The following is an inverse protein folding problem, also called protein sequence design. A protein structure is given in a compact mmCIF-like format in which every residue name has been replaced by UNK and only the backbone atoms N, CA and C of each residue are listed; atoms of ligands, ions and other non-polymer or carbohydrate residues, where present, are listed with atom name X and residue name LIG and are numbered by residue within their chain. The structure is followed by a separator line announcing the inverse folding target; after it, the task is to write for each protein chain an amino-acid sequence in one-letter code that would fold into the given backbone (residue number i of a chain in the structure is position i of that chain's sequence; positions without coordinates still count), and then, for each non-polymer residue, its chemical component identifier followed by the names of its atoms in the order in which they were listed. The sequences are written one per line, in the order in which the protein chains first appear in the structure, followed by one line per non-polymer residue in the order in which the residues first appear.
data_IF_470767200855
#
_entry.id   IF_470767200855
#
_cell.length_a   1.000
_cell.length_b   1.000
_cell.length_c   1.000
_cell.angle_alpha   90.00
_cell.angle_beta   90.00
_cell.angle_gamma   90.00
#
_symmetry.space_group_name_H-M   'P 1'
#
loop_
_entity.id
_entity.type
_entity.pdbx_description
1 polymer ?
#
# COMPACT_ATOMS: atom_id res chain seq x y z
N UNK A 1 -9.16 -26.99 -1.19
CA UNK A 1 -9.64 -25.46 -0.97
C UNK A 1 -7.65 -25.26 -0.37
N UNK A 2 -7.25 -23.72 -0.99
CA UNK A 2 -6.57 -23.10 -0.16
C UNK A 2 -6.91 -22.39 0.89
N UNK A 3 -6.18 -22.80 1.88
CA UNK A 3 -6.66 -21.87 3.04
C UNK A 3 -6.47 -20.52 3.30
N UNK A 4 -7.01 -19.83 3.75
CA UNK A 4 -6.35 -18.19 4.38
C UNK A 4 -5.50 -17.78 5.10
N UNK A 5 -4.40 -17.28 4.82
CA UNK A 5 -3.34 -16.99 5.34
C UNK A 5 -3.88 -16.15 6.71
N UNK A 6 -3.38 -16.64 7.92
CA UNK A 6 -3.61 -16.40 9.34
C UNK A 6 -3.39 -15.21 9.98
N UNK A 7 -3.98 -14.07 10.51
CA UNK A 7 -3.47 -12.92 11.11
C UNK A 7 -1.95 -12.94 11.78
N UNK A 8 -0.85 -12.20 11.80
CA UNK A 8 0.39 -12.25 12.27
C UNK A 8 -0.26 -12.01 14.14
N UNK A 9 0.27 -12.76 14.92
CA UNK A 9 -0.23 -12.77 16.60
C UNK A 9 0.94 -11.67 16.83
N UNK A 10 2.27 -11.55 16.42
CA UNK A 10 2.78 -10.60 16.91
C UNK A 10 3.76 -9.93 15.84
N UNK A 11 4.66 -9.14 16.04
CA UNK A 11 5.53 -8.28 15.41
C UNK A 11 7.04 -9.20 15.30
N UNK A 12 7.80 -9.84 14.21
CA UNK A 12 8.92 -10.22 13.41
C UNK A 12 9.78 -9.60 13.49
N UNK A 13 10.68 -9.54 13.50
CA UNK A 13 12.37 -8.94 12.67
C UNK A 13 13.34 -9.82 12.57
N UNK A 14 13.72 -9.52 11.17
CA UNK A 14 14.63 -10.73 10.39
C UNK A 14 15.62 -9.64 9.93
N UNK A 15 16.85 -9.97 10.45
CA UNK A 15 17.86 -9.40 9.91
C UNK A 15 18.67 -10.35 8.85
N UNK A 16 18.59 -10.33 7.77
CA UNK A 16 19.72 -11.24 7.22
C UNK A 16 21.01 -10.09 6.62
N UNK A 17 22.29 -10.73 7.12
CA UNK A 17 23.64 -10.20 6.89
C UNK A 17 23.88 -10.43 5.28
N UNK A 18 24.18 -9.85 4.45
CA UNK A 18 24.48 -9.53 3.02
C UNK A 18 25.12 -8.65 2.58
N UNK A 19 26.64 -8.77 2.02
CA UNK A 19 27.31 -7.70 1.70
C UNK A 19 26.73 -6.96 0.19
N UNK A 20 26.12 -6.00 0.46
CA UNK A 20 25.79 -5.42 -0.72
C UNK A 20 25.72 -3.93 -0.60
N UNK A 21 25.59 -3.27 -1.63
CA UNK A 21 25.86 -1.56 -1.27
C UNK A 21 24.61 -0.90 -0.79
N UNK A 22 23.44 -1.42 -1.35
CA UNK A 22 22.63 -1.42 -0.73
C UNK A 22 21.46 -2.56 0.44
N UNK A 23 21.33 -1.73 1.64
CA UNK A 23 19.81 -2.31 2.40
C UNK A 23 18.86 -2.28 1.26
N UNK A 24 18.49 -3.74 1.37
CA UNK A 24 16.28 -3.56 1.13
C UNK A 24 15.89 -3.81 2.63
N UNK A 25 14.59 -3.18 3.08
CA UNK A 25 13.80 -2.96 4.13
C UNK A 25 12.62 -3.39 3.44
N UNK A 26 12.15 -4.58 4.15
CA UNK A 26 10.18 -4.88 3.82
C UNK A 26 9.76 -4.98 5.32
N UNK A 27 8.33 -4.01 5.48
CA UNK A 27 7.80 -4.13 6.40
C UNK A 27 6.28 -4.64 5.84
N UNK A 28 6.11 -6.16 6.37
CA UNK A 28 4.84 -6.36 6.22
C UNK A 28 3.80 -7.02 6.84
N UNK A 29 2.47 -6.95 6.12
CA UNK A 29 1.62 -8.06 7.00
C UNK A 29 0.21 -9.05 6.05
N UNK A 30 -0.27 -9.99 6.29
CA UNK A 30 -1.55 -10.08 5.74
C UNK A 30 -2.28 -9.06 5.27
N UNK A 31 -2.92 -9.01 3.84
CA UNK A 31 -3.88 -7.97 2.93
C UNK A 31 -5.07 -8.72 3.39
N UNK A 32 -5.93 -8.06 2.20
CA UNK A 32 -7.16 -8.37 1.99
C UNK A 32 -7.61 -9.03 0.79
N UNK A 33 -9.05 -9.18 0.87
CA UNK A 33 -8.98 -10.21 -0.58
C UNK A 33 -9.13 -9.13 -1.77
N UNK A 34 -9.65 -9.29 -2.95
CA UNK A 34 -9.72 -8.43 -4.15
C UNK A 34 -11.17 -8.04 -3.58
N UNK A 35 -12.32 -8.68 -3.85
CA UNK A 35 -13.96 -8.24 -3.37
C UNK A 35 -13.92 -8.00 -2.04
N UNK A 36 -13.40 -7.90 -1.39
CA UNK A 36 -13.50 -6.90 -0.01
C UNK A 36 -13.69 -5.42 0.05
N UNK A 37 -15.01 -5.45 0.79
CA UNK A 37 -16.28 -4.18 0.90
C UNK A 37 -15.11 -2.48 1.01
N UNK A 38 -14.13 -3.11 1.42
CA UNK A 38 -13.08 -1.73 1.96
C UNK A 38 -12.25 -1.48 0.69
N UNK A 39 -11.75 -2.51 -0.61
CA UNK A 39 -10.91 -2.40 -1.06
C UNK A 39 -11.01 -0.98 -1.67
N UNK A 40 -11.53 -0.19 -2.09
CA UNK A 40 -11.53 1.28 -2.91
C UNK A 40 -11.00 2.19 -1.48
N UNK A 41 -11.42 2.25 -0.65
CA UNK A 41 -10.79 3.25 0.47
C UNK A 41 -9.61 2.70 1.02
N UNK A 42 -9.14 1.79 0.64
CA UNK A 42 -7.62 0.76 1.30
C UNK A 42 -7.08 1.27 -0.32
N UNK A 43 -7.39 1.34 -1.48
CA UNK A 43 -6.62 1.81 -2.68
C UNK A 43 -6.61 3.26 -2.98
N UNK A 44 -7.16 4.26 -2.14
CA UNK A 44 -7.25 5.00 -2.13
C UNK A 44 -6.17 5.75 -0.66
N UNK A 45 -6.35 5.02 -0.05
CA UNK A 45 -5.08 5.12 1.81
C UNK A 45 -4.11 4.67 0.99
N UNK A 46 -3.77 3.76 0.06
CA UNK A 46 -2.36 3.34 -0.32
C UNK A 46 -2.21 3.89 -1.19
N UNK A 47 -2.27 4.77 -1.65
CA UNK A 47 -2.11 6.46 -2.59
C UNK A 47 -1.31 7.41 -2.35
N UNK A 48 -2.44 7.64 -0.86
CA UNK A 48 -1.90 8.59 -0.60
C UNK A 48 -0.30 7.82 0.19
N UNK A 49 -0.78 6.93 1.36
CA UNK A 49 0.24 6.36 1.67
C UNK A 49 1.67 6.48 0.77
N UNK A 50 1.73 5.64 0.01
CA UNK A 50 2.67 4.64 -0.52
C UNK A 50 2.38 4.43 -2.48
N UNK A 51 1.51 4.21 -2.55
CA UNK A 51 1.46 4.06 -3.72
C UNK A 51 1.10 5.36 -4.96
N UNK A 52 1.07 6.25 -4.53
CA UNK A 52 1.03 7.40 -5.31
C UNK A 52 2.36 8.11 -5.77
N UNK A 53 3.43 7.34 -5.93
CA UNK A 53 4.87 7.88 -6.04
C UNK A 53 5.47 9.17 -5.22
N UNK A 54 5.63 10.05 -5.81
CA UNK A 54 6.30 11.04 -5.25
C UNK A 54 6.08 11.93 -4.52
N UNK A 55 4.25 12.00 -4.51
CA UNK A 55 3.61 12.64 -3.71
C UNK A 55 2.83 12.07 -2.46
N UNK A 56 3.42 10.89 -2.07
CA UNK A 56 2.90 9.73 -1.37
C UNK A 56 3.74 10.59 -0.05
N UNK A 57 3.38 10.16 1.23
CA UNK A 57 3.61 10.48 2.88
C UNK A 57 4.76 9.84 2.71
N UNK A 58 5.28 8.50 2.37
CA UNK A 58 6.46 7.70 2.86
C UNK A 58 7.61 8.77 2.13
N UNK A 59 7.29 8.59 0.43
CA UNK A 59 8.28 9.93 0.11
C UNK A 59 8.58 11.17 0.49
N UNK A 60 7.91 11.67 0.92
CA UNK A 60 7.90 13.06 1.64
C UNK A 60 8.77 12.72 2.72
N UNK A 61 8.67 12.19 3.90
CA UNK A 61 9.44 11.55 4.55
C UNK A 61 10.09 11.26 5.29
N UNK A 62 10.36 9.44 4.01
CA UNK A 62 11.82 9.09 4.02
C UNK A 62 13.15 9.73 2.97
N UNK A 63 12.16 10.15 1.86
CA UNK A 63 13.10 10.51 1.12
C UNK A 63 13.39 12.37 1.14
N UNK A 64 12.00 12.75 0.90
CA UNK A 64 12.31 14.37 0.89
C UNK A 64 13.04 15.23 1.82
N UNK A 65 12.35 14.76 2.62
CA UNK A 65 12.97 15.37 4.19
C UNK A 65 13.75 15.18 4.57
N UNK A 66 14.51 14.32 4.87
CA UNK A 66 15.38 13.02 5.47
C UNK A 66 16.90 12.24 4.14
N UNK A 67 15.95 12.29 3.05
CA UNK A 67 16.81 11.84 2.07
C UNK A 67 17.70 10.20 2.37
N UNK A 68 17.14 9.26 2.88
CA UNK A 68 17.35 7.85 3.50
C UNK A 68 17.26 7.08 2.40
N UNK A 69 15.77 7.43 1.32
CA UNK A 69 16.13 6.59 -0.08
C UNK A 69 16.02 7.16 -1.03
N UNK A 70 15.98 6.33 -2.36
CA UNK A 70 15.70 6.95 -3.53
C UNK A 70 14.14 6.40 -3.82
N UNK A 71 13.70 5.56 -3.15
CA UNK A 71 12.47 5.26 -3.36
C UNK A 71 11.88 4.62 -2.20
N UNK A 72 10.46 4.51 -1.69
CA UNK A 72 9.56 3.77 -1.04
C UNK A 72 8.16 3.95 -1.28
N UNK A 73 7.91 3.11 -1.56
CA UNK A 73 6.17 2.48 -1.70
C UNK A 73 5.63 2.06 -0.83
N UNK A 74 4.56 1.62 -1.07
CA UNK A 74 3.36 0.52 0.03
C UNK A 74 2.32 -0.07 -1.28
N UNK A 75 1.93 -0.81 -0.74
CA UNK A 75 0.95 -1.83 -1.41
C UNK A 75 0.56 -2.56 -1.12
N UNK A 76 -1.03 -2.84 -1.88
CA UNK A 76 -1.43 -3.87 -1.32
C UNK A 76 -1.74 -4.70 -2.47
N UNK A 77 -1.39 -6.01 -2.50
CA UNK A 77 -1.80 -6.86 -3.51
C UNK A 77 -2.76 -8.56 -3.27
N UNK A 78 -3.95 -7.97 -3.64
CA UNK A 78 -5.25 -8.52 -3.58
C UNK A 78 -5.52 -9.54 -4.18
N UNK A 79 -6.23 -10.74 -4.04
CA UNK A 79 -6.57 -11.40 -5.14
C UNK A 79 -7.86 -12.64 -4.73
N UNK A 80 -7.96 -13.63 -4.88
CA UNK A 80 -8.99 -14.29 -4.25
C UNK A 80 -9.11 -14.55 -3.15
N UNK A 81 -7.94 -15.16 -2.81
CA UNK A 81 -7.55 -14.72 -1.14
C UNK A 81 -6.66 -13.80 -0.62
N UNK A 82 -6.22 -13.53 0.95
CA UNK A 82 -6.05 -12.42 1.10
C UNK A 82 -4.52 -12.82 0.46
N UNK A 83 -4.03 -11.29 0.32
CA UNK A 83 -2.62 -11.31 -0.22
C UNK A 83 -1.36 -10.30 0.62
N UNK A 84 -0.57 -9.54 0.50
CA UNK A 84 -0.02 -9.26 1.09
C UNK A 84 -0.16 -7.85 1.20
N UNK A 85 -0.09 -6.69 2.03
CA UNK A 85 0.65 -5.16 2.18
C UNK A 85 1.72 -5.28 2.65
N UNK A 86 2.66 -4.53 1.97
CA UNK A 86 3.95 -4.38 2.36
C UNK A 86 4.40 -2.98 1.79
N UNK A 87 5.36 -1.98 2.84
CA UNK A 87 5.96 -1.20 2.49
C UNK A 87 7.29 -1.58 2.73
N UNK A 88 8.10 -1.16 1.21
CA UNK A 88 9.59 -1.59 0.42
C UNK A 88 10.15 -0.62 0.69
N UNK A 89 11.36 0.01 0.77
CA UNK A 89 12.28 1.25 0.38
C UNK A 89 13.58 0.17 0.28
N UNK A 90 14.78 0.37 -0.30
CA UNK A 90 16.16 0.47 -0.30
C UNK A 90 16.84 1.72 0.53
N UNK A 91 17.91 1.45 0.89
CA UNK A 91 18.83 2.59 1.27
C UNK A 91 20.13 2.63 1.51
N UNK A 92 21.47 2.90 1.74
CA UNK A 92 22.50 2.06 2.34
C UNK A 92 22.34 2.22 3.34
N UNK A 93 23.01 0.66 3.66
CA UNK A 93 23.28 0.11 5.04
C UNK A 93 23.41 0.69 5.83
N UNK A 94 24.37 1.46 6.11
CA UNK A 94 24.16 2.54 7.74
C UNK A 94 23.31 3.67 7.87
N UNK A 95 22.05 3.15 7.11
CA UNK A 95 20.88 4.11 7.35
C UNK A 95 19.51 3.10 7.59
N UNK A 96 19.92 2.16 7.29
CA UNK A 96 19.03 1.14 7.13
C UNK A 96 17.66 0.74 8.22
N UNK A 97 18.05 1.69 9.62
CA UNK A 97 17.41 0.98 10.84
C UNK A 97 16.92 2.78 10.57
N UNK A 98 17.16 3.78 10.68
CA UNK A 98 16.81 5.05 10.61
C UNK A 98 15.88 5.03 9.35
N UNK A 99 15.95 4.52 8.24
CA UNK A 99 15.19 4.50 7.24
C UNK A 99 14.12 3.69 7.52
N UNK A 100 13.96 2.36 8.17
CA UNK A 100 13.14 1.74 8.70
C UNK A 100 11.98 2.58 9.59
N UNK A 101 12.79 3.30 10.92
CA UNK A 101 12.06 3.62 11.62
C UNK A 101 11.12 5.08 11.16
N UNK A 102 11.22 5.36 10.44
CA UNK A 102 10.56 6.59 9.49
C UNK A 102 9.47 6.39 9.03
N UNK A 103 10.07 4.91 8.04
CA UNK A 103 9.04 4.49 7.55
C UNK A 103 7.33 3.52 7.91
N UNK A 104 7.71 2.75 9.37
CA UNK A 104 7.11 2.77 10.36
C UNK A 104 6.35 3.45 11.38
N UNK A 105 6.82 4.52 11.96
CA UNK A 105 5.99 5.92 12.35
C UNK A 105 5.13 6.59 11.45
N UNK A 106 6.00 6.74 9.92
CA UNK A 106 4.84 7.19 9.20
C UNK A 106 3.53 6.46 8.58
N UNK A 107 4.06 5.26 8.83
CA UNK A 107 2.75 4.36 8.66
C UNK A 107 1.82 3.94 9.57
N UNK A 108 2.18 4.05 10.75
CA UNK A 108 1.55 3.83 12.16
C UNK A 108 0.85 5.66 12.14
N UNK A 109 1.38 6.58 12.18
CA UNK A 109 0.60 7.83 11.99
C UNK A 109 -0.64 7.90 11.10
N UNK A 110 -0.37 7.44 9.89
CA UNK A 110 -1.63 7.40 9.19
C UNK A 110 -2.66 6.66 8.97
N UNK A 111 -2.08 5.64 9.46
CA UNK A 111 -2.85 4.60 10.16
C UNK A 111 -4.36 5.08 11.48
N UNK A 112 -3.74 5.83 12.23
CA UNK A 112 -4.01 6.21 13.56
C UNK A 112 -4.88 7.50 12.50
N UNK A 113 -4.30 8.46 12.27
CA UNK A 113 -5.40 9.97 11.80
C UNK A 113 -6.13 9.74 10.50
N UNK A 114 -5.44 8.70 9.22
CA UNK A 114 -6.09 9.02 8.48
C UNK A 114 -5.44 10.25 7.42
N UNK A 115 -6.05 10.53 6.18
CA UNK A 115 -5.42 11.35 4.78
C UNK A 115 -6.03 12.79 6.02
N UNK A 116 -5.69 13.76 5.30
CA UNK A 116 -6.44 14.96 5.13
C UNK A 116 -7.43 15.12 4.15
N UNK A 117 -8.24 16.10 4.59
CA UNK A 117 -9.37 16.83 3.31
C UNK A 117 -8.54 17.03 1.93
N UNK A 118 -7.26 17.62 1.82
CA UNK A 118 -6.74 17.69 0.79
C UNK A 118 -5.78 16.96 0.07
N UNK A 119 -5.34 15.71 1.13
CA UNK A 119 -4.50 14.34 0.00
C UNK A 119 -5.92 13.67 -0.46
N UNK A 120 -7.00 13.46 0.46
CA UNK A 120 -8.36 12.89 -0.44
C UNK A 120 -8.47 13.54 -1.41
N UNK A 121 -8.78 14.47 -1.87
CA UNK A 121 -9.28 15.42 -2.98
C UNK A 121 -8.03 14.84 -4.13
N UNK A 122 -6.59 15.25 -3.85
CA UNK A 122 -5.59 15.28 -4.65
C UNK A 122 -5.55 13.92 -5.45
N UNK A 123 -5.96 12.84 -4.32
CA UNK A 123 -5.80 11.14 -4.26
C UNK A 123 -7.22 10.81 -5.60
N UNK A 124 -8.15 11.22 -5.16
CA UNK A 124 -9.07 11.38 -6.19
C UNK A 124 -9.05 11.67 -7.53
N UNK A 125 -8.71 12.99 -7.72
CA UNK A 125 -8.97 13.85 -8.73
C UNK A 125 -7.45 13.14 -9.76
N UNK A 126 -6.51 12.98 -8.62
CA UNK A 126 -5.42 11.41 -9.28
C UNK A 126 -6.36 10.62 -10.04
N UNK A 127 -6.41 9.71 -9.46
CA UNK A 127 -7.44 8.19 -9.41
C UNK A 127 -8.20 8.61 -10.61
N UNK A 128 -9.11 9.10 -10.28
CA UNK A 128 -10.07 9.65 -11.50
C UNK A 128 -9.89 9.60 -12.50
N UNK A 129 -9.63 10.97 -12.73
CA UNK A 129 -8.38 11.55 -13.73
C UNK A 129 -7.58 11.05 -14.43
N UNK A 130 -7.05 9.46 -14.32
CA UNK A 130 -6.46 8.66 -14.63
C UNK A 130 -6.91 7.35 -15.00
N UNK A 131 -8.57 7.41 -14.65
CA UNK A 131 -9.28 6.09 -15.04
C UNK A 131 -9.70 5.75 -16.38
N UNK A 132 -10.17 6.91 -17.35
CA UNK A 132 -10.01 6.41 -19.02
C UNK A 132 -8.94 6.21 -19.18
N UNK A 133 -7.69 6.09 -18.88
CA UNK A 133 -6.33 5.93 -19.34
C UNK A 133 -5.56 4.40 -18.91
N UNK A 134 -6.99 3.82 -18.13
CA UNK A 134 -6.69 2.16 -17.90
C UNK A 134 -7.62 1.25 -18.76
N UNK A 135 -8.25 2.21 -19.33
CA UNK A 135 -9.31 1.37 -20.09
C UNK A 135 -8.99 1.95 -21.71
N UNK A 136 -8.26 2.77 -22.33
CA UNK A 136 -8.10 3.15 -23.39
C UNK A 136 -7.93 2.21 -24.81
N UNK A 137 -7.69 0.73 -24.15
CA UNK A 137 -7.06 -0.09 -25.30
C UNK A 137 -8.05 -1.41 -25.02
N UNK A 138 -8.18 -2.22 -26.39
CA UNK A 138 -8.55 -3.46 -25.96
C UNK A 138 -7.88 -4.37 -25.05
N UNK A 139 -6.54 -4.41 -24.89
CA UNK A 139 -6.21 -5.20 -24.55
C UNK A 139 -6.24 -4.70 -22.42
N UNK A 140 -6.19 -3.16 -22.22
CA UNK A 140 -6.32 -2.94 -20.80
C UNK A 140 -7.89 -2.84 -20.71
N UNK A 141 -8.62 -3.10 -21.59
CA UNK A 141 -9.85 -3.59 -21.37
C UNK A 141 -10.66 -4.70 -21.21
N UNK A 142 -9.84 -5.51 -21.80
CA UNK A 142 -9.72 -7.10 -21.38
C UNK A 142 -9.04 -7.57 -20.46
N UNK A 143 -7.61 -6.89 -20.03
CA UNK A 143 -7.04 -7.18 -18.12
C UNK A 143 -7.97 -7.23 -17.74
N UNK A 144 -8.63 -5.89 -17.63
CA UNK A 144 -9.93 -5.55 -16.41
C UNK A 144 -11.04 -6.45 -16.48
N UNK A 145 -11.69 -6.75 -17.49
CA UNK A 145 -12.83 -7.64 -17.72
C UNK A 145 -12.00 -9.17 -16.95
N UNK A 146 -11.18 -9.59 -17.44
CA UNK A 146 -9.89 -11.04 -16.84
C UNK A 146 -10.09 -10.65 -15.79
N UNK A 147 -9.32 -9.58 -14.98
CA UNK A 147 -9.55 -9.23 -13.26
C UNK A 147 -11.02 -9.25 -12.50
N UNK A 148 -11.78 -8.99 -13.05
CA UNK A 148 -13.26 -8.78 -12.61
C UNK A 148 -14.16 -10.14 -12.42
N UNK A 149 -13.61 -11.01 -13.78
CA UNK A 149 -14.28 -12.47 -13.56
C UNK A 149 -13.59 -12.98 -12.92
N UNK A 150 -11.77 -12.93 -12.94
CA UNK A 150 -11.45 -13.43 -11.84
C UNK A 150 -11.32 -13.57 -10.42
N UNK A 151 -11.82 -12.38 -9.92
CA UNK A 151 -12.38 -11.75 -8.58
C UNK A 151 -13.66 -12.18 -8.54
N UNK A 152 -14.57 -12.54 -9.22
CA UNK A 152 -15.95 -12.28 -8.28
C UNK A 152 -16.63 -11.33 -8.54
N UNK A 153 -16.04 -10.22 -9.21
CA UNK A 153 -16.67 -8.67 -9.36
C UNK A 153 -17.86 -8.50 -9.57
N UNK A 154 -18.56 -7.72 -9.64
CA UNK A 154 -20.13 -7.49 -10.39
C UNK A 154 -19.77 -6.85 -11.77
N UNK A 155 -20.14 -7.55 -12.83
CA UNK A 155 -20.04 -6.97 -14.08
C UNK A 155 -19.74 -5.73 -14.84
N UNK A 156 -20.85 -4.78 -13.74
CA UNK A 156 -20.83 -3.18 -13.69
C UNK A 156 -19.54 -2.24 -13.44
N UNK A 157 -18.73 -3.33 -12.59
CA UNK A 157 -17.67 -3.00 -11.70
C UNK A 157 -16.69 -1.32 -12.57
N UNK A 158 -16.69 -1.37 -13.35
CA UNK A 158 -16.04 -0.37 -13.98
C UNK A 158 -17.32 0.83 -14.05
N UNK A 159 -18.62 0.71 -14.40
CA UNK A 159 -19.25 1.81 -14.27
C UNK A 159 -19.78 2.37 -13.24
N UNK A 160 -19.63 2.12 -12.16
CA UNK A 160 -19.44 2.83 -10.56
C UNK A 160 -18.28 2.43 -10.20
N UNK A 161 -17.11 2.56 -10.75
CA UNK A 161 -15.67 2.82 -10.14
C UNK A 161 -15.52 4.24 -9.53
N UNK A 162 -15.78 5.11 -10.95
CA UNK A 162 -14.84 6.59 -10.13
C UNK A 162 -15.87 6.76 -9.31
N UNK A 163 -17.48 6.69 -9.17
CA UNK A 163 -18.73 7.21 -8.31
C UNK A 163 -18.06 6.69 -7.11
N UNK A 164 -17.92 5.55 -6.77
CA UNK A 164 -17.20 4.90 -5.31
C UNK A 164 -16.31 6.07 -5.20
N UNK A 165 -15.27 5.83 -5.65
CA UNK A 165 -14.05 6.72 -5.35
C UNK A 165 -14.59 7.95 -4.71
N UNK A 166 -15.28 8.44 -5.36
CA UNK A 166 -15.83 10.32 -5.25
C UNK A 166 -16.63 10.04 -4.19
N UNK A 167 -17.66 8.79 -3.63
CA UNK A 167 -18.28 8.82 -2.41
C UNK A 167 -17.00 8.53 -1.49
N UNK A 168 -16.51 8.63 -1.40
CA UNK A 168 -15.35 8.39 -0.10
C UNK A 168 -15.00 9.60 0.88
N UNK A 169 -14.72 9.56 1.75
CA UNK A 169 -14.74 10.62 2.95
C UNK A 169 -13.26 10.09 3.60
N UNK A 170 -12.63 11.09 4.40
CA UNK A 170 -11.40 10.60 5.40
C UNK A 170 -11.32 9.80 5.96
N UNK A 171 -13.24 9.93 7.11
CA UNK A 171 -13.78 8.71 7.58
C UNK A 171 -13.24 7.19 7.74
N UNK A 172 -13.74 7.40 5.84
CA UNK A 172 -13.92 5.66 5.48
C UNK A 172 -12.55 5.11 5.12
N UNK A 173 -11.59 5.90 4.71
CA UNK A 173 -10.40 5.95 4.17
C UNK A 173 -9.65 5.60 5.76
N UNK A 174 -10.01 6.18 6.50
CA UNK A 174 -9.36 6.35 7.98
C UNK A 174 -9.66 4.71 8.61
N UNK A 175 -10.76 4.47 8.89
CA UNK A 175 -11.63 3.59 9.49
C UNK A 175 -11.05 2.13 8.65
N UNK A 176 -11.31 2.07 7.16
CA UNK A 176 -10.54 0.83 5.95
C UNK A 176 -9.09 0.78 6.29
N UNK A 177 -7.90 1.37 6.70
CA UNK A 177 -6.61 1.81 6.56
C UNK A 177 -6.56 0.93 8.51
N UNK A 178 -7.51 1.62 9.28
CA UNK A 178 -7.65 0.65 10.80
C UNK A 178 -7.78 -0.38 10.60
N UNK A 179 -9.20 -1.09 10.24
CA UNK A 179 -9.41 -2.34 10.29
C UNK A 179 -8.39 -3.52 9.23
N UNK A 180 -7.61 -2.66 8.68
CA UNK A 180 -6.67 -3.74 7.48
C UNK A 180 -5.03 -3.69 7.63
N UNK A 181 -4.96 -2.91 8.65
CA UNK A 181 -3.27 -2.60 9.20
C UNK A 181 -3.00 -2.63 10.47
N UNK A 182 -2.13 -3.64 10.94
CA UNK A 182 -1.86 -3.30 12.27
C UNK A 182 -0.14 -3.06 12.71
N UNK A 183 0.15 -1.96 12.95
CA UNK A 183 1.54 -1.62 12.51
C UNK A 183 2.53 -2.17 13.74
N UNK A 184 1.97 -2.49 14.74
CA UNK A 184 1.92 -3.05 15.92
C UNK A 184 2.58 -4.67 15.70
N UNK A 185 2.54 -5.23 14.39
CA UNK A 185 2.17 -6.76 14.38
C UNK A 185 2.62 -7.03 13.20
N UNK A 186 3.45 -6.45 12.42
CA UNK A 186 4.00 -6.42 11.22
C UNK A 186 5.49 -7.77 10.98
N UNK A 187 5.53 -8.18 10.20
CA UNK A 187 7.05 -8.89 9.87
C UNK A 187 7.77 -7.76 8.92
N UNK A 188 8.92 -7.37 10.16
CA UNK A 188 9.50 -6.72 9.27
C UNK A 188 10.84 -6.99 8.70
N UNK A 189 11.61 -6.90 7.53
CA UNK A 189 13.09 -7.99 6.98
C UNK A 189 13.85 -6.98 6.49
N UNK A 190 14.89 -6.88 7.04
CA UNK A 190 16.50 -6.03 5.94
C UNK A 190 17.39 -7.26 5.65
N UNK A 191 17.47 -6.83 4.65
CA UNK A 191 18.73 -7.31 4.46
C UNK A 191 19.67 -6.55 3.78
N UNK A 192 20.54 -7.05 3.89
CA UNK A 192 22.20 -6.19 3.19
C UNK A 192 22.92 -4.91 4.41
N UNK A 193 22.31 -5.34 5.62
CA UNK A 193 22.92 -4.69 6.73
C UNK A 193 24.59 -5.01 7.21
N UNK A 194 25.77 -4.68 7.38
CA UNK A 194 26.59 -5.10 7.44
C UNK A 194 26.53 -5.41 9.29
N UNK A 195 27.01 -6.46 9.81
CA UNK A 195 27.27 -7.00 10.85
C UNK A 195 28.23 -6.17 11.91
#
# INVERSE_FOLDING_TARGET
AVAEVPALKAAQDVRIPFQSAQAQVLIGQPGIKRNDPDFLALLVGDHILGGGGLVSRLMEEVREKRGLTYGVSSSFSPGLHAGAFVVSLQTRPDQAEQARQVAQETLAKFVAEGPTEQELRDAKDNLIGSFALRIDSNRKLLANVANIAWNDLPLDYLDHWTDKIEALTVNDVRSAMQRAIQPDRMVTVVLGEKK
#
